data_IF_630489318679
#
_entry.id   IF_630489318679
#
_cell.length_a   1.000
_cell.length_b   1.000
_cell.length_c   1.000
_cell.angle_alpha   90.00
_cell.angle_beta   90.00
_cell.angle_gamma   90.00
#
_symmetry.space_group_name_H-M   'P 1'
#
loop_
_entity.id
_entity.type
_entity.pdbx_description
1 polymer ?
#
# COMPACT_ATOMS: atom_id res chain seq x y z
N UNK A 1 20.15 -5.80 -16.10
CA UNK A 1 20.48 -5.28 -14.55
C UNK A 1 20.52 -6.29 -13.84
N UNK A 2 21.35 -6.34 -12.78
CA UNK A 2 21.23 -7.40 -12.06
C UNK A 2 20.47 -7.32 -10.68
N UNK A 3 20.06 -8.01 -9.90
CA UNK A 3 18.82 -7.46 -8.46
C UNK A 3 19.16 -7.08 -7.76
N UNK A 4 20.71 -6.81 -7.37
CA UNK A 4 21.80 -5.92 -6.95
C UNK A 4 21.65 -4.79 -7.09
N UNK A 5 21.50 -4.29 -8.24
CA UNK A 5 21.20 -3.15 -9.26
C UNK A 5 20.25 -2.76 -9.16
N UNK A 6 18.88 -2.94 -9.18
CA UNK A 6 17.53 -2.89 -9.34
C UNK A 6 17.22 -2.31 -7.51
N UNK A 7 17.70 -3.06 -6.82
CA UNK A 7 17.80 -2.76 -5.41
C UNK A 7 18.19 -1.50 -4.64
N UNK A 8 19.27 -1.38 -5.15
CA UNK A 8 20.12 -0.02 -5.17
C UNK A 8 19.72 0.89 -5.71
N UNK A 9 19.32 0.79 -6.68
CA UNK A 9 18.23 1.72 -7.39
C UNK A 9 17.21 2.44 -6.93
N UNK A 10 16.11 1.15 -6.44
CA UNK A 10 15.00 1.24 -5.60
C UNK A 10 15.37 1.97 -3.96
N UNK A 11 16.72 2.04 -3.41
CA UNK A 11 16.74 2.68 -2.49
C UNK A 11 17.13 3.89 -2.61
N UNK A 12 18.16 4.20 -3.08
CA UNK A 12 18.36 5.83 -3.61
C UNK A 12 17.15 6.27 -4.01
N UNK A 13 16.38 5.96 -4.76
CA UNK A 13 15.02 6.87 -5.36
C UNK A 13 14.36 7.12 -4.18
N UNK A 14 13.97 5.99 -3.00
CA UNK A 14 13.63 6.06 -1.64
C UNK A 14 14.05 7.29 -1.35
N UNK A 15 15.10 7.01 -0.82
CA UNK A 15 15.94 8.19 -0.49
C UNK A 15 16.15 9.60 -1.03
N UNK A 16 16.13 9.72 -1.96
CA UNK A 16 16.17 11.10 -2.75
C UNK A 16 15.02 11.88 -2.83
N UNK A 17 13.12 10.61 -2.82
CA UNK A 17 12.29 11.33 -2.80
C UNK A 17 11.47 11.64 -0.38
N UNK A 18 12.78 11.21 0.17
CA UNK A 18 12.32 11.74 1.23
C UNK A 18 13.42 12.62 1.89
N UNK A 19 14.74 12.90 1.12
CA UNK A 19 15.36 13.85 0.96
C UNK A 19 14.56 15.34 0.42
N UNK A 20 13.81 14.94 -0.93
CA UNK A 20 13.03 15.97 -1.76
C UNK A 20 11.69 16.70 -1.08
N UNK A 21 11.04 15.61 -1.12
CA UNK A 21 9.34 14.93 -0.78
C UNK A 21 9.59 15.32 0.57
N UNK A 22 9.54 16.63 1.71
CA UNK A 22 8.88 16.16 2.82
C UNK A 22 7.89 16.45 2.82
N UNK A 23 7.59 14.83 3.42
CA UNK A 23 5.93 14.74 3.97
C UNK A 23 6.29 14.92 5.37
N UNK A 24 5.86 16.07 5.42
CA UNK A 24 6.39 16.42 6.97
C UNK A 24 5.00 16.89 7.92
N UNK A 25 3.81 17.52 6.93
CA UNK A 25 2.39 17.70 7.83
C UNK A 25 1.60 16.60 7.65
N UNK A 26 0.95 16.66 8.73
CA UNK A 26 -0.33 15.66 9.10
C UNK A 26 -0.74 15.69 7.92
N UNK A 27 -1.27 16.59 7.28
CA UNK A 27 -2.62 16.65 6.08
C UNK A 27 -1.82 15.80 4.46
N UNK A 28 -0.34 15.75 4.23
CA UNK A 28 -0.03 15.46 3.21
C UNK A 28 0.02 13.63 3.86
N UNK A 29 0.01 13.87 4.76
CA UNK A 29 0.37 12.03 5.42
C UNK A 29 -1.09 11.58 4.96
N UNK A 30 -2.12 12.42 5.71
CA UNK A 30 -3.21 11.69 5.64
C UNK A 30 -3.79 11.52 3.65
N UNK A 31 -3.62 12.55 3.05
CA UNK A 31 -3.79 12.55 1.90
C UNK A 31 -2.97 11.65 1.05
N UNK A 32 -1.74 10.89 1.49
CA UNK A 32 -1.36 9.74 0.88
C UNK A 32 -1.86 8.34 1.90
N UNK A 33 -2.74 8.24 2.17
CA UNK A 33 -3.44 7.27 3.07
C UNK A 33 -4.78 7.17 2.63
N UNK A 34 -5.19 8.19 1.94
CA UNK A 34 -6.51 8.27 1.48
C UNK A 34 -6.13 7.82 -0.41
N UNK A 35 -5.05 8.11 -0.92
CA UNK A 35 -4.31 7.62 -2.29
C UNK A 35 -4.20 6.03 -2.27
N UNK A 36 -3.60 5.80 -0.63
CA UNK A 36 -3.16 4.01 -1.41
C UNK A 36 -4.89 3.66 -0.64
N UNK A 37 -5.83 4.02 -0.05
CA UNK A 37 -7.16 3.53 0.53
C UNK A 37 -8.11 3.43 -1.55
N UNK A 38 -7.92 4.27 -2.09
CA UNK A 38 -8.36 4.56 -3.20
C UNK A 38 -7.86 3.48 -4.00
N UNK A 39 -6.57 3.29 -3.75
CA UNK A 39 -6.04 2.70 -4.78
C UNK A 39 -6.15 0.65 -4.68
N UNK A 40 -6.02 0.78 -3.20
CA UNK A 40 -6.64 -0.98 -2.69
C UNK A 40 -8.15 -0.82 -3.28
N UNK A 41 -9.02 0.28 -2.91
CA UNK A 41 -10.24 -0.57 -3.52
C UNK A 41 -10.27 -0.68 -4.69
N UNK A 42 -9.65 0.21 -5.65
CA UNK A 42 -9.65 0.24 -7.22
C UNK A 42 -9.14 -1.38 -7.58
N UNK A 43 -8.11 -2.04 -6.95
CA UNK A 43 -7.28 -2.97 -7.20
C UNK A 43 -8.07 -4.07 -6.37
N UNK A 44 -9.10 -4.13 -5.35
CA UNK A 44 -9.53 -5.28 -4.67
C UNK A 44 -9.19 -6.54 -5.45
N UNK A 45 -10.38 -6.52 -6.46
CA UNK A 45 -11.11 -8.17 -7.33
C UNK A 45 -9.46 -8.57 -7.61
N UNK A 46 -8.66 -7.81 -8.24
CA UNK A 46 -7.36 -7.92 -8.69
C UNK A 46 -6.66 -8.60 -7.52
N UNK A 47 -6.60 -8.14 -5.91
CA UNK A 47 -5.78 -8.53 -4.90
C UNK A 47 -6.25 -9.53 -4.64
N UNK A 48 -8.43 -9.95 -4.61
CA UNK A 48 -8.85 -11.17 -4.40
C UNK A 48 -8.18 -12.74 -4.58
N UNK A 49 -8.27 -12.01 -6.57
CA UNK A 49 -7.69 -13.42 -7.51
C UNK A 49 -6.11 -13.62 -7.31
N UNK A 50 -5.59 -12.81 -7.13
CA UNK A 50 -3.82 -13.32 -6.95
C UNK A 50 -4.12 -14.07 -5.61
N UNK A 51 -4.07 -13.52 -4.33
CA UNK A 51 -4.85 -14.12 -3.55
C UNK A 51 -5.27 -15.75 -2.78
N UNK A 52 -6.10 -15.69 -4.25
CA UNK A 52 -6.81 -17.29 -4.57
C UNK A 52 -5.99 -17.95 -5.57
N UNK A 53 -5.21 -17.08 -6.78
CA UNK A 53 -4.39 -18.31 -7.01
C UNK A 53 -3.03 -18.75 -6.54
N UNK A 54 -2.60 -17.60 -5.59
CA UNK A 54 -1.13 -17.89 -4.75
C UNK A 54 -1.79 -18.69 -3.52
N UNK A 55 -2.83 -18.94 -3.10
CA UNK A 55 -2.83 -19.32 -1.44
C UNK A 55 -3.95 -19.88 -1.29
N UNK A 56 -5.25 -20.26 -2.30
CA UNK A 56 -6.66 -20.91 -2.77
C UNK A 56 -7.22 -19.62 -2.03
N UNK A 57 -6.95 -19.07 -0.93
CA UNK A 57 -7.90 -17.99 -0.21
C UNK A 57 -9.27 -17.71 -0.91
N UNK A 58 -10.54 -17.78 -0.21
CA UNK A 58 -11.62 -17.77 -0.88
C UNK A 58 -11.86 -15.93 -0.75
N UNK A 59 -12.53 -15.42 -1.14
CA UNK A 59 -12.76 -14.16 -1.68
C UNK A 59 -13.43 -13.47 -0.44
N UNK A 60 -13.84 -13.79 0.89
CA UNK A 60 -14.19 -13.67 2.22
C UNK A 60 -13.16 -13.69 3.02
N UNK A 61 -12.56 -14.51 2.70
CA UNK A 61 -11.20 -14.72 3.89
C UNK A 61 -10.11 -13.41 3.46
N UNK A 62 -10.14 -13.66 2.10
CA UNK A 62 -9.18 -12.42 1.25
C UNK A 62 -9.09 -10.78 2.16
N UNK A 63 -10.54 -11.25 1.96
CA UNK A 63 -11.24 -9.48 2.37
C UNK A 63 -11.25 -9.22 3.61
N UNK A 64 -11.63 -10.38 4.97
CA UNK A 64 -11.85 -10.19 5.92
C UNK A 64 -10.35 -9.84 6.38
N UNK A 65 -9.61 -10.57 6.29
CA UNK A 65 -7.98 -10.97 6.51
C UNK A 65 -7.16 -9.94 6.36
N UNK A 66 -6.80 -9.06 4.77
CA UNK A 66 -5.99 -8.65 4.54
C UNK A 66 -6.55 -7.42 4.39
N UNK A 67 -7.66 -7.29 3.06
CA UNK A 67 -8.61 -6.28 2.33
C UNK A 67 -8.65 -4.75 3.61
N UNK A 68 -9.92 -5.59 4.44
CA UNK A 68 -10.74 -5.17 5.30
C UNK A 68 -9.51 -4.58 6.10
N UNK A 69 -8.63 -4.79 6.55
CA UNK A 69 -8.01 -5.03 8.13
C UNK A 69 -7.17 -3.46 7.60
N UNK A 70 -6.22 -3.84 6.30
CA UNK A 70 -5.90 -2.75 5.87
C UNK A 70 -6.39 -1.06 5.84
N UNK A 71 -7.74 -1.33 5.23
CA UNK A 71 -8.89 0.05 5.15
C UNK A 71 -9.02 0.09 6.39
N UNK A 72 -9.56 -0.39 7.60
CA UNK A 72 -10.17 -0.37 8.52
C UNK A 72 -8.77 0.51 9.30
N UNK A 73 -7.76 0.22 9.33
CA UNK A 73 -6.89 0.64 10.01
C UNK A 73 -5.68 2.22 9.33
N UNK A 74 -7.13 2.17 8.07
CA UNK A 74 -6.42 3.49 6.94
C UNK A 74 -7.37 4.40 7.70
N UNK A 75 -8.31 4.03 8.18
CA UNK A 75 -9.52 4.84 8.47
C UNK A 75 -8.97 5.45 10.04
N UNK A 76 -8.70 4.71 11.03
CA UNK A 76 -8.06 5.10 11.84
C UNK A 76 -6.95 5.87 12.34
N UNK A 77 -6.21 5.97 11.46
CA UNK A 77 -4.87 6.39 11.13
C UNK A 77 -5.72 7.75 11.07
N UNK A 78 -6.20 8.01 10.04
CA UNK A 78 -6.85 9.70 9.55
C UNK A 78 -7.45 10.69 10.68
N UNK A 79 -7.55 9.93 11.54
CA UNK A 79 -8.88 10.59 12.77
C UNK A 79 -7.65 10.93 14.11
N UNK A 80 -6.36 10.76 14.54
CA UNK A 80 -5.20 11.06 14.87
C UNK A 80 -4.77 12.04 15.17
#
# INVERSE_FOLDING_TARGET
MSNKELIEKAYWRAKDCFEERQVTTANERIDLLDKLEQTIRRQQSKIMEALYLDLNKSPHEAFMAEIGLVLVRSDILKKI
#
